data_IF_106204854930
#
_entry.id   IF_106204854930
#
_cell.length_a   1.000
_cell.length_b   1.000
_cell.length_c   1.000
_cell.angle_alpha   90.00
_cell.angle_beta   90.00
_cell.angle_gamma   90.00
#
_symmetry.space_group_name_H-M   'P 1'
#
loop_
_entity.id
_entity.type
_entity.pdbx_description
1 polymer ?
#
# COMPACT_ATOMS: atom_id res chain seq x y z
N UNK A 1 -65.28 -43.20 -23.09
CA UNK A 1 -65.85 -42.88 -24.34
C UNK A 1 -65.77 -41.35 -24.40
N UNK A 2 -64.92 -41.01 -24.89
CA UNK A 2 -64.77 -39.51 -25.45
C UNK A 2 -64.59 -38.49 -24.50
N UNK A 3 -63.64 -37.56 -24.93
CA UNK A 3 -62.93 -36.67 -25.76
C UNK A 3 -61.69 -35.55 -25.52
N UNK A 4 -61.58 -35.10 -26.35
CA UNK A 4 -60.61 -33.96 -26.66
C UNK A 4 -59.28 -33.43 -26.23
N UNK A 5 -57.83 -34.18 -26.71
CA UNK A 5 -57.36 -32.65 -27.67
C UNK A 5 -56.28 -31.71 -27.32
N UNK A 6 -55.50 -31.22 -27.92
CA UNK A 6 -54.45 -30.77 -26.87
C UNK A 6 -54.52 -29.23 -27.74
N UNK A 7 -54.07 -28.32 -26.77
CA UNK A 7 -54.13 -26.51 -27.05
C UNK A 7 -52.52 -26.48 -26.61
N UNK A 8 -51.78 -25.92 -27.78
CA UNK A 8 -51.11 -24.66 -27.86
C UNK A 8 -49.61 -24.64 -26.43
N UNK A 9 -48.38 -24.53 -27.70
CA UNK A 9 -47.69 -24.11 -27.93
C UNK A 9 -47.73 -22.39 -27.44
N UNK A 10 -47.45 -22.32 -25.89
CA UNK A 10 -46.71 -21.56 -24.88
C UNK A 10 -45.34 -21.15 -25.42
N UNK A 11 -45.05 -20.10 -26.57
CA UNK A 11 -43.94 -18.70 -26.63
C UNK A 11 -43.75 -17.91 -25.61
N UNK A 12 -42.65 -18.10 -24.71
CA UNK A 12 -41.30 -17.06 -25.06
C UNK A 12 -42.02 -15.69 -24.66
N UNK A 13 -41.86 -15.49 -23.46
CA UNK A 13 -41.08 -14.17 -22.95
C UNK A 13 -41.56 -13.96 -21.38
N UNK A 14 -40.73 -14.02 -20.64
CA UNK A 14 -40.53 -13.32 -19.48
C UNK A 14 -39.13 -13.75 -18.45
N UNK A 15 -38.12 -13.38 -19.47
CA UNK A 15 -37.08 -13.82 -18.55
C UNK A 15 -35.92 -12.35 -18.71
N UNK A 16 -36.00 -11.72 -18.43
CA UNK A 16 -35.45 -10.48 -18.57
C UNK A 16 -36.13 -8.98 -17.75
N UNK A 17 -34.68 -8.98 -16.90
CA UNK A 17 -34.67 -7.55 -16.08
C UNK A 17 -34.79 -7.51 -14.58
N UNK A 18 -34.30 -7.99 -13.66
CA UNK A 18 -33.96 -7.69 -12.95
C UNK A 18 -32.72 -7.24 -12.63
N UNK A 19 -32.51 -5.68 -12.64
CA UNK A 19 -31.04 -5.24 -12.81
C UNK A 19 -30.60 -5.14 -11.27
N UNK A 20 -29.35 -6.42 -11.21
CA UNK A 20 -28.58 -6.62 -10.30
C UNK A 20 -27.73 -5.49 -10.00
N UNK A 21 -28.21 -4.40 -9.43
CA UNK A 21 -27.28 -3.43 -9.08
C UNK A 21 -26.16 -4.13 -7.48
N UNK A 22 -25.12 -4.35 -8.38
CA UNK A 22 -23.98 -5.02 -7.60
C UNK A 22 -23.36 -3.67 -7.81
N UNK A 23 -23.46 -2.72 -7.05
CA UNK A 23 -22.30 -1.75 -6.89
C UNK A 23 -21.42 -2.59 -5.86
N UNK A 24 -20.50 -3.23 -6.56
CA UNK A 24 -19.16 -3.93 -5.86
C UNK A 24 -18.04 -2.63 -6.31
N UNK A 25 -18.28 -1.87 -4.85
CA UNK A 25 -17.02 -0.93 -4.89
C UNK A 25 -15.80 -1.40 -4.80
N UNK A 26 -15.61 -2.17 -5.72
CA UNK A 26 -13.62 -2.96 -5.44
C UNK A 26 -12.81 -1.75 -5.08
N UNK A 27 -12.60 -1.37 -3.94
CA UNK A 27 -11.39 -0.21 -3.86
C UNK A 27 -10.27 -1.05 -4.59
N UNK A 28 -10.10 -0.96 -5.81
CA UNK A 28 -8.99 -1.68 -6.38
C UNK A 28 -7.93 -0.67 -6.44
N UNK A 29 -6.69 -0.16 -4.97
CA UNK A 29 -6.00 0.67 -4.86
C UNK A 29 -4.66 0.38 -5.93
N UNK A 30 -4.15 0.85 -6.85
CA UNK A 30 -3.54 1.24 -8.05
C UNK A 30 -2.06 0.95 -7.53
N UNK A 31 -1.38 -0.52 -7.80
CA UNK A 31 -0.55 -1.17 -7.63
C UNK A 31 0.63 -0.59 -7.48
N UNK A 32 0.87 0.80 -8.43
CA UNK A 32 1.62 1.43 -8.31
C UNK A 32 1.60 2.25 -6.73
N UNK A 33 0.85 2.70 -6.74
CA UNK A 33 0.40 3.40 -5.19
C UNK A 33 1.06 2.68 -4.22
N UNK A 34 0.87 0.72 -4.36
CA UNK A 34 1.08 -0.16 -3.33
C UNK A 34 2.33 -0.14 -3.30
N UNK A 35 2.85 -0.32 -4.19
CA UNK A 35 4.31 -0.43 -4.39
C UNK A 35 5.18 0.63 -3.63
N UNK A 36 4.49 2.23 -4.20
CA UNK A 36 5.30 3.15 -3.62
C UNK A 36 4.92 3.27 -2.39
N UNK A 37 3.94 2.93 -1.86
CA UNK A 37 3.92 3.06 0.07
C UNK A 37 4.14 2.29 0.55
N UNK A 38 4.75 1.37 0.13
CA UNK A 38 5.70 0.25 1.09
C UNK A 38 6.65 0.74 1.02
N UNK A 39 7.12 1.22 -0.29
CA UNK A 39 8.68 1.76 0.26
C UNK A 39 8.66 2.76 0.76
N UNK A 40 8.17 3.50 0.80
CA UNK A 40 7.99 4.68 1.71
C UNK A 40 8.27 4.14 3.13
N UNK A 41 7.02 2.92 3.80
CA UNK A 41 6.60 2.71 5.24
C UNK A 41 8.24 2.03 5.05
N UNK A 42 8.87 1.00 4.41
CA UNK A 42 10.28 0.16 4.68
C UNK A 42 10.84 1.10 4.86
N UNK A 43 11.25 2.28 4.67
CA UNK A 43 12.02 3.36 4.61
C UNK A 43 12.06 4.11 6.00
N UNK A 44 10.98 4.20 6.51
CA UNK A 44 10.64 4.90 7.68
C UNK A 44 10.92 3.66 9.04
N UNK A 45 10.49 2.41 8.40
CA UNK A 45 11.08 1.47 8.99
C UNK A 45 12.23 1.13 9.59
N UNK A 46 13.31 1.20 8.71
CA UNK A 46 14.34 1.28 8.68
C UNK A 46 15.15 2.24 9.52
N UNK A 47 14.98 3.39 8.99
CA UNK A 47 15.38 4.68 9.92
C UNK A 47 14.89 4.08 11.26
N UNK A 48 13.79 4.09 11.62
CA UNK A 48 13.14 3.94 13.12
C UNK A 48 14.23 2.77 13.95
N UNK A 49 14.80 1.85 12.88
CA UNK A 49 14.86 0.46 13.77
C UNK A 49 16.33 1.35 13.92
N UNK A 50 17.54 1.78 13.19
CA UNK A 50 18.21 2.46 13.15
C UNK A 50 18.56 3.25 14.45
N UNK A 51 17.71 4.31 14.23
CA UNK A 51 17.68 5.14 15.81
C UNK A 51 17.09 4.73 17.21
N UNK A 52 16.09 3.92 17.31
CA UNK A 52 15.94 2.62 18.03
C UNK A 52 17.07 1.90 18.87
N UNK A 53 17.21 1.03 18.04
CA UNK A 53 18.53 -0.20 18.31
C UNK A 53 19.72 0.32 18.00
N UNK A 54 20.28 1.17 16.90
CA UNK A 54 21.87 1.58 16.67
C UNK A 54 22.05 2.54 17.12
N UNK A 55 21.07 3.54 17.96
CA UNK A 55 21.33 5.22 18.47
C UNK A 55 22.06 5.54 17.33
N UNK A 56 21.91 5.76 16.06
CA UNK A 56 22.33 6.45 14.58
C UNK A 56 20.72 6.78 13.93
N UNK A 57 20.30 7.73 14.15
CA UNK A 57 19.62 8.26 13.65
C UNK A 57 20.36 9.29 12.29
N UNK A 58 20.51 8.48 11.48
CA UNK A 58 20.84 8.94 9.83
C UNK A 58 19.45 8.34 9.05
N UNK A 59 18.71 9.44 8.44
CA UNK A 59 17.64 9.22 7.96
C UNK A 59 17.83 9.03 6.32
N UNK A 60 18.70 7.90 6.41
CA UNK A 60 19.56 7.87 5.13
C UNK A 60 18.55 7.22 3.97
N UNK A 61 17.63 6.09 4.34
CA UNK A 61 16.11 5.34 3.47
C UNK A 61 15.27 6.36 2.92
N UNK A 62 14.89 7.40 4.42
CA UNK A 62 14.13 8.17 3.70
C UNK A 62 14.65 8.89 2.76
N UNK A 63 15.48 9.22 3.04
CA UNK A 63 16.26 10.89 2.28
C UNK A 63 16.65 10.05 0.58
N UNK A 64 17.13 8.55 0.65
CA UNK A 64 17.05 8.04 -0.91
C UNK A 64 15.91 7.72 -1.60
N UNK A 65 14.49 7.47 -0.57
CA UNK A 65 13.45 7.47 -1.03
C UNK A 65 12.86 8.84 -1.48
N UNK A 66 13.09 9.76 -0.95
CA UNK A 66 12.92 11.47 -1.62
C UNK A 66 13.29 12.06 -2.44
N UNK A 67 14.58 11.66 -2.75
CA UNK A 67 15.28 11.63 -3.88
C UNK A 67 15.00 10.89 -5.29
N UNK A 68 14.09 9.61 -4.95
CA UNK A 68 13.86 9.01 -5.89
C UNK A 68 12.69 9.63 -6.48
N UNK A 69 11.76 10.21 -5.54
CA UNK A 69 10.14 11.01 -5.72
C UNK A 69 10.35 12.17 -6.33
N UNK A 70 11.58 13.23 -5.96
CA UNK A 70 11.94 14.47 -6.52
C UNK A 70 12.29 14.03 -8.10
N UNK A 71 13.24 13.27 -8.18
CA UNK A 71 14.02 13.16 -9.71
C UNK A 71 12.85 12.38 -10.47
N UNK A 72 12.09 11.41 -10.44
CA UNK A 72 11.27 10.63 -11.11
C UNK A 72 9.89 10.95 -11.19
N UNK A 73 9.33 11.53 -10.25
CA UNK A 73 7.81 11.69 -9.80
C UNK A 73 7.79 13.35 -9.36
N UNK A 74 8.58 14.34 -9.36
CA UNK A 74 8.67 15.37 -9.56
C UNK A 74 7.86 15.87 -8.18
N UNK A 75 7.66 15.01 -6.87
CA UNK A 75 6.82 15.19 -5.68
C UNK A 75 8.11 15.27 -4.19
N UNK A 76 7.59 15.84 -3.29
CA UNK A 76 8.55 15.27 -2.54
C UNK A 76 8.12 13.65 -1.34
N UNK A 77 8.30 12.93 -0.69
CA UNK A 77 7.82 12.15 -0.33
C UNK A 77 6.73 12.44 0.90
N UNK A 78 6.70 13.74 1.47
CA UNK A 78 5.83 14.48 2.20
C UNK A 78 4.47 14.70 2.14
N UNK A 79 4.73 15.09 0.52
CA UNK A 79 3.68 15.68 -0.19
C UNK A 79 2.57 14.28 -1.19
N UNK A 80 3.55 13.31 -1.13
CA UNK A 80 3.03 12.03 -1.48
C UNK A 80 2.33 11.30 -0.15
N UNK A 81 2.67 11.19 0.90
CA UNK A 81 2.53 10.61 2.15
C UNK A 81 0.79 11.37 2.64
N UNK A 82 1.11 12.47 2.39
CA UNK A 82 -0.36 13.37 2.51
C UNK A 82 -1.42 13.06 1.12
N UNK A 83 -0.66 13.17 0.10
CA UNK A 83 -1.72 12.77 -1.04
C UNK A 83 -2.57 11.11 -0.43
N UNK A 84 -1.71 10.37 -0.72
CA UNK A 84 -1.35 8.74 -1.05
C UNK A 84 -1.62 7.87 0.42
N UNK A 85 -1.03 8.15 1.45
CA UNK A 85 -1.03 7.23 2.76
C UNK A 85 -1.69 7.62 3.87
N UNK A 86 -1.89 9.15 4.32
CA UNK A 86 -2.35 9.87 5.27
C UNK A 86 -2.63 10.87 5.08
N UNK A 87 -3.72 11.84 5.32
CA UNK A 87 -4.16 13.56 5.12
C UNK A 87 -3.19 14.56 5.97
N UNK A 88 -1.66 13.79 6.88
CA UNK A 88 -1.39 14.66 7.50
C UNK A 88 0.43 13.85 8.00
N UNK A 89 1.03 14.48 6.99
CA UNK A 89 2.29 13.75 7.36
C UNK A 89 2.80 13.25 8.83
N UNK A 90 2.39 14.69 9.47
CA UNK A 90 2.84 14.96 11.12
C UNK A 90 2.35 13.89 12.35
N UNK A 91 1.17 13.82 12.02
CA UNK A 91 0.39 12.83 12.44
C UNK A 91 0.69 11.00 12.04
N UNK A 92 0.62 10.93 11.04
CA UNK A 92 1.31 9.47 10.72
C UNK A 92 2.67 9.39 11.05
N UNK A 93 3.53 10.34 11.24
CA UNK A 93 4.64 10.09 11.57
C UNK A 93 4.61 9.66 13.21
N UNK A 94 3.90 10.08 13.93
CA UNK A 94 3.52 9.88 15.55
C UNK A 94 3.05 8.36 15.44
N UNK A 95 2.21 8.66 14.98
CA UNK A 95 1.45 6.90 14.35
C UNK A 95 2.51 5.80 13.97
N UNK A 96 3.00 6.32 13.22
CA UNK A 96 4.28 5.33 12.65
C UNK A 96 5.26 4.69 13.91
N UNK A 97 5.58 5.94 14.86
CA UNK A 97 6.85 5.56 15.60
C UNK A 97 5.87 4.89 16.73
N UNK A 98 4.93 4.80 17.21
CA UNK A 98 4.06 4.24 17.84
C UNK A 98 3.89 2.87 17.49
N UNK A 99 3.44 3.04 16.53
CA UNK A 99 3.06 1.00 15.88
C UNK A 99 4.77 0.10 15.53
N UNK A 100 5.39 1.32 15.08
CA UNK A 100 6.55 0.51 15.11
C UNK A 100 7.28 0.19 16.80
N UNK A 101 7.09 0.84 17.74
CA UNK A 101 7.44 0.84 19.21
C UNK A 101 6.86 -0.41 19.29
N UNK A 102 5.31 -0.93 19.21
CA UNK A 102 4.62 -1.87 19.27
C UNK A 102 4.90 -3.45 18.91
N UNK A 103 5.68 -3.47 17.47
CA UNK A 103 5.82 -3.99 16.38
C UNK A 103 7.34 -4.92 17.17
N UNK A 104 7.91 -3.63 17.58
CA UNK A 104 9.29 -4.13 18.05
C UNK A 104 9.32 -4.49 19.86
N UNK A 105 8.51 -4.45 20.41
CA UNK A 105 8.07 -5.20 21.21
C UNK A 105 7.64 -6.56 21.33
N UNK A 106 6.73 -6.96 20.43
CA UNK A 106 6.12 -8.29 20.56
C UNK A 106 6.98 -8.89 19.75
N UNK A 107 8.10 -8.37 19.15
CA UNK A 107 10.05 -9.07 18.79
C UNK A 107 10.41 -9.61 19.68
N UNK A 108 10.10 -8.67 20.79
CA UNK A 108 11.38 -8.75 22.23
C UNK A 108 12.03 -7.63 21.99
N UNK A 109 12.14 -6.87 22.05
CA UNK A 109 12.82 -5.93 21.59
C UNK A 109 14.05 -5.60 20.62
N UNK A 110 15.23 -5.12 21.57
CA UNK A 110 16.36 -4.69 20.08
C UNK A 110 17.10 -5.95 19.75
N UNK A 111 17.39 -6.80 20.73
CA UNK A 111 18.22 -7.98 20.61
C UNK A 111 17.71 -9.21 20.23
N UNK A 112 16.15 -9.27 20.74
CA UNK A 112 15.52 -10.77 20.03
C UNK A 112 15.36 -10.26 18.17
N UNK A 113 15.01 -8.84 18.13
CA UNK A 113 14.68 -8.17 16.76
C UNK A 113 15.76 -8.47 15.87
N UNK A 114 17.42 -8.30 16.24
CA UNK A 114 18.85 -8.87 15.84
C UNK A 114 19.14 -10.45 15.57
N UNK A 115 18.91 -10.89 16.59
CA UNK A 115 19.00 -12.61 16.39
C UNK A 115 18.03 -12.75 15.20
N UNK A 116 16.53 -12.78 15.58
CA UNK A 116 15.87 -13.15 13.95
C UNK A 116 16.08 -12.56 12.57
N UNK A 117 17.54 -11.81 12.96
CA UNK A 117 17.95 -11.15 11.64
C UNK A 117 17.10 -10.09 11.08
N UNK A 118 16.06 -9.35 11.76
CA UNK A 118 14.92 -8.83 11.11
C UNK A 118 15.69 -7.19 10.63
N UNK A 119 16.65 -6.79 10.80
CA UNK A 119 17.12 -5.78 10.83
C UNK A 119 17.79 -5.73 9.10
N UNK A 120 18.10 -7.27 8.98
CA UNK A 120 18.44 -7.91 7.69
C UNK A 120 17.33 -7.57 6.65
N UNK A 121 16.43 -8.67 7.37
CA UNK A 121 14.68 -8.37 6.39
C UNK A 121 13.88 -7.56 6.00
N UNK A 122 13.95 -6.37 6.87
CA UNK A 122 14.15 -4.94 6.98
C UNK A 122 14.64 -4.17 5.56
N UNK A 123 15.74 -4.82 5.44
CA UNK A 123 16.60 -3.75 4.66
C UNK A 123 16.59 -4.53 3.17
N UNK A 124 16.44 -6.15 3.08
CA UNK A 124 16.69 -6.82 1.70
C UNK A 124 14.67 -6.63 1.29
N UNK A 125 13.75 -5.84 2.06
CA UNK A 125 12.67 -5.72 1.69
C UNK A 125 12.47 -4.65 0.82
N UNK A 126 13.55 -3.56 1.56
CA UNK A 126 13.89 -2.23 1.35
C UNK A 126 14.21 -1.62 -0.15
N UNK A 127 15.31 -2.49 -0.12
CA UNK A 127 16.33 -2.84 -1.73
C UNK A 127 15.45 -3.44 -3.06
N UNK A 128 14.52 -4.50 -2.46
CA UNK A 128 13.62 -5.36 -3.27
C UNK A 128 12.85 -3.94 -4.09
N UNK A 129 11.80 -3.19 -3.29
CA UNK A 129 10.93 -2.12 -3.30
C UNK A 129 11.66 -1.05 -3.95
N UNK A 130 12.71 -0.98 -3.73
CA UNK A 130 13.58 0.38 -4.27
C UNK A 130 13.58 0.23 -5.99
N UNK A 131 14.10 -1.11 -5.76
CA UNK A 131 14.41 -1.45 -7.11
C UNK A 131 13.11 -1.51 -8.10
N UNK A 132 12.60 -2.27 -7.72
CA UNK A 132 10.83 -2.20 -8.04
C UNK A 132 10.40 -0.90 -8.67
N UNK A 133 10.27 0.40 -7.54
CA UNK A 133 10.20 1.31 -8.10
C UNK A 133 10.91 2.50 -9.23
N UNK A 134 12.10 2.02 -8.83
CA UNK A 134 13.20 2.80 -9.73
C UNK A 134 12.98 2.11 -11.53
N UNK A 135 12.73 0.90 -11.74
CA UNK A 135 12.35 0.63 -12.60
C UNK A 135 10.20 0.29 -13.36
N UNK A 136 9.61 1.15 -12.10
CA UNK A 136 8.44 1.32 -12.42
C UNK A 136 8.02 2.29 -13.17
N UNK A 137 7.15 2.59 -14.21
CA UNK A 137 6.30 3.71 -15.23
C UNK A 137 5.46 4.25 -14.09
N UNK A 138 6.13 5.16 -13.59
CA UNK A 138 5.27 6.12 -12.78
C UNK A 138 3.63 6.41 -13.25
N UNK A 139 3.29 6.79 -11.64
CA UNK A 139 1.80 7.05 -11.47
C UNK A 139 1.31 7.69 -10.27
N UNK A 140 0.77 8.82 -10.27
CA UNK A 140 0.09 9.56 -10.70
C UNK A 140 0.07 11.10 -10.86
N UNK A 141 0.10 11.70 -11.39
CA UNK A 141 -0.04 12.97 -12.07
C UNK A 141 -0.65 14.17 -10.86
N UNK A 142 0.09 15.00 -10.36
CA UNK A 142 -0.34 15.83 -9.27
C UNK A 142 -1.11 16.93 -10.28
N UNK A 143 -2.56 16.95 -10.75
CA UNK A 143 -3.56 18.44 -11.14
C UNK A 143 -3.27 19.42 -10.16
N UNK A 144 -1.92 20.18 -10.69
CA UNK A 144 -2.31 21.84 -10.37
C UNK A 144 -3.18 22.30 -10.33
N UNK A 145 -4.41 22.16 -9.24
CA UNK A 145 -5.21 23.06 -9.58
C UNK A 145 -4.39 24.97 -9.17
#
# INVERSE_FOLDING_TARGET
>A
MADQIPEKTALQAALSAMPSTALASENTQDPQVVLHSNLVKSALLNDAYGKRCRGRSVAKYFSQVNRLFITKYSTSVNNYIDTYIASDYRSYKVDFEHQFSRVLAQKGGCDQAKEQQWDKQMLDEFKDLFSQAESAEWYPTIERY
#
